data_IF_836215754224
#
_entry.id   IF_836215754224
#
_cell.length_a   1.000
_cell.length_b   1.000
_cell.length_c   1.000
_cell.angle_alpha   90.00
_cell.angle_beta   90.00
_cell.angle_gamma   90.00
#
_symmetry.space_group_name_H-M   'P 1'
#
loop_
_entity.id
_entity.type
_entity.pdbx_description
1 polymer ?
#
# COMPACT_ATOMS: atom_id res chain seq x y z
N UNK A 1 11.71 -0.58 17.62
CA UNK A 1 10.33 0.12 17.71
C UNK A 1 9.29 -0.96 18.24
N UNK A 2 9.20 -2.00 18.24
CA UNK A 2 8.28 -3.63 18.96
C UNK A 2 7.13 -2.94 18.70
N UNK A 3 6.68 -2.96 17.46
CA UNK A 3 5.62 -2.57 17.01
C UNK A 3 4.76 -3.72 16.43
N UNK A 4 3.12 -4.56 16.49
CA UNK A 4 2.60 -4.99 16.12
C UNK A 4 2.16 -5.71 14.75
N UNK A 5 2.74 -4.51 14.00
CA UNK A 5 2.18 -4.32 12.68
C UNK A 5 3.39 -3.56 11.43
N UNK A 6 3.11 -3.92 10.63
CA UNK A 6 4.04 -2.79 9.72
C UNK A 6 2.47 -2.09 8.37
N UNK A 7 2.34 -1.24 8.59
CA UNK A 7 1.42 -0.56 7.61
C UNK A 7 2.06 -0.14 6.09
N UNK A 8 1.75 -0.11 5.45
CA UNK A 8 2.61 0.52 4.50
C UNK A 8 1.16 1.39 3.35
N UNK A 9 1.83 2.69 2.05
CA UNK A 9 0.91 2.52 1.42
C UNK A 9 0.03 2.22 0.16
N UNK A 10 0.40 0.68 -0.04
CA UNK A 10 0.59 0.11 -0.96
C UNK A 10 -0.86 -0.16 -1.29
N UNK A 11 -1.33 -0.45 -2.63
CA UNK A 11 -2.56 -0.84 -3.23
C UNK A 11 -2.70 -2.14 -3.37
N UNK A 12 -3.01 -2.68 -1.81
CA UNK A 12 -3.34 -4.52 -2.13
C UNK A 12 -3.77 -4.80 -0.93
N UNK A 13 -5.00 -5.44 -1.20
CA UNK A 13 -5.75 -6.40 -0.51
C UNK A 13 -5.47 -7.31 0.60
N UNK A 14 -5.47 -7.44 1.86
CA UNK A 14 -5.18 -8.60 2.57
C UNK A 14 -6.27 -8.51 4.15
N UNK A 15 -5.92 -9.83 3.65
CA UNK A 15 -7.32 -10.23 5.18
C UNK A 15 -7.01 -11.51 5.65
N UNK A 16 -7.62 -11.99 6.62
CA UNK A 16 -7.55 -13.45 7.11
C UNK A 16 -7.75 -14.83 6.10
N UNK A 17 -6.69 -15.50 6.08
CA UNK A 17 -7.18 -16.67 5.49
C UNK A 17 -7.07 -17.76 6.20
N UNK A 18 -7.43 -18.15 7.20
CA UNK A 18 -7.65 -19.07 8.16
C UNK A 18 -6.76 -18.51 9.33
N UNK A 19 -5.53 -19.63 9.59
CA UNK A 19 -4.83 -19.09 10.66
C UNK A 19 -3.42 -18.22 10.27
N UNK A 20 -3.44 -17.65 8.81
CA UNK A 20 -2.70 -16.91 8.38
C UNK A 20 -3.09 -15.63 7.69
N UNK A 21 -2.61 -14.59 7.00
CA UNK A 21 -3.21 -13.41 6.40
C UNK A 21 -2.74 -13.87 4.36
N UNK A 22 -3.62 -13.52 4.09
CA UNK A 22 -3.33 -13.05 2.75
C UNK A 22 -3.53 -12.33 1.83
N UNK A 23 -2.66 -11.92 0.62
CA UNK A 23 -2.72 -10.93 -0.26
C UNK A 23 -3.67 -10.99 -1.17
N UNK A 24 -4.59 -10.08 -1.64
CA UNK A 24 -5.33 -10.06 -3.04
C UNK A 24 -5.18 -8.52 -4.11
N UNK A 25 -5.44 -8.38 -4.82
CA UNK A 25 -5.64 -7.39 -5.77
C UNK A 25 -6.44 -6.77 -5.37
N UNK A 26 -5.61 -5.43 -5.33
CA UNK A 26 -6.84 -3.61 -4.53
C UNK A 26 -8.14 -4.20 -5.71
N UNK A 27 -9.29 -2.97 -4.76
CA UNK A 27 -10.07 -2.29 -5.90
C UNK A 27 -9.81 -1.65 -7.07
N UNK A 28 -8.87 -1.01 -6.68
CA UNK A 28 -7.97 0.10 -7.62
C UNK A 28 -7.05 -1.30 -9.01
N UNK A 29 -7.67 -1.31 -10.21
CA UNK A 29 -6.55 -2.39 -10.57
C UNK A 29 -5.32 -1.75 -11.44
N UNK A 30 -5.39 -0.47 -11.67
CA UNK A 30 -4.90 0.50 -12.38
C UNK A 30 -3.20 1.19 -11.36
N UNK A 31 -3.68 0.35 -10.30
CA UNK A 31 -2.87 0.35 -9.11
C UNK A 31 -2.56 -0.62 -8.65
N UNK A 32 -2.32 -1.51 -9.26
CA UNK A 32 -2.38 -3.15 -8.39
C UNK A 32 -0.57 -2.85 -8.51
N UNK A 33 -0.04 -2.93 -6.84
CA UNK A 33 1.23 -2.89 -6.58
C UNK A 33 1.41 -4.35 -6.03
N UNK A 34 0.06 -5.49 -5.90
CA UNK A 34 0.90 -6.58 -5.58
C UNK A 34 1.72 -7.64 -6.16
N UNK A 35 1.96 -7.63 -6.98
CA UNK A 35 3.25 -7.75 -8.38
C UNK A 35 4.59 -7.62 -7.34
N UNK A 36 4.86 -6.68 -6.58
CA UNK A 36 6.19 -6.00 -6.09
C UNK A 36 6.08 -6.84 -4.95
N UNK A 37 5.38 -7.38 -3.82
CA UNK A 37 5.48 -8.08 -3.24
C UNK A 37 5.23 -9.81 -3.26
N UNK A 38 5.55 -10.29 -4.47
CA UNK A 38 5.63 -11.32 -4.64
C UNK A 38 6.46 -12.24 -3.99
N UNK A 39 7.34 -12.03 -3.33
CA UNK A 39 8.88 -12.60 -2.66
C UNK A 39 8.31 -12.74 -1.23
N UNK A 40 7.70 -11.71 -0.90
CA UNK A 40 7.31 -11.66 0.52
C UNK A 40 6.51 -13.20 1.45
N UNK A 41 7.33 -12.98 2.36
CA UNK A 41 7.87 -14.67 3.32
C UNK A 41 5.84 -14.57 4.40
N UNK A 42 5.52 -15.69 3.70
CA UNK A 42 4.14 -15.40 4.76
C UNK A 42 4.00 -15.11 6.20
N UNK A 43 5.39 -15.44 6.98
CA UNK A 43 5.33 -14.17 8.40
C UNK A 43 5.36 -12.51 7.85
N UNK A 44 6.30 -12.51 7.29
CA UNK A 44 5.75 -11.05 6.69
C UNK A 44 4.42 -10.78 6.19
N UNK A 45 3.69 -11.32 5.52
CA UNK A 45 2.68 -11.42 5.36
C UNK A 45 1.44 -10.97 6.21
N UNK A 46 2.00 -11.58 7.31
CA UNK A 46 0.86 -11.73 8.43
C UNK A 46 1.34 -10.58 9.35
N UNK A 47 2.75 -9.67 9.33
CA UNK A 47 2.85 -8.59 10.10
C UNK A 47 2.36 -7.23 9.18
N UNK A 48 2.18 -7.93 8.25
CA UNK A 48 1.71 -6.12 6.87
C UNK A 48 0.20 -5.80 6.65
N UNK A 49 -0.02 -4.72 6.85
CA UNK A 49 -1.16 -4.12 6.31
C UNK A 49 -1.03 -3.38 5.39
N UNK A 50 -2.30 -3.21 4.83
CA UNK A 50 -2.32 -2.38 3.37
C UNK A 50 -3.64 -1.55 3.50
N UNK A 51 -3.46 -0.31 4.35
CA UNK A 51 -4.87 0.73 4.58
C UNK A 51 -5.56 0.86 3.29
N UNK A 52 -4.96 1.13 2.21
CA UNK A 52 -5.52 1.73 0.94
C UNK A 52 -6.20 0.83 -0.06
N UNK A 53 -5.86 -0.53 0.29
CA UNK A 53 -5.90 -1.56 -0.91
C UNK A 53 -7.99 -1.79 -1.16
N UNK A 54 -9.06 -1.00 -0.04
CA UNK A 54 -10.47 -1.17 -0.56
C UNK A 54 -10.37 0.39 -0.95
N UNK A 55 -9.92 0.63 -1.51
CA UNK A 55 -9.75 2.29 -2.11
C UNK A 55 -9.67 2.63 -3.03
N UNK A 56 -10.00 3.19 -4.38
CA UNK A 56 -9.63 3.77 -5.30
C UNK A 56 -8.58 5.34 -5.11
N UNK A 57 -7.62 5.23 -5.94
CA UNK A 57 -6.67 6.55 -5.87
C UNK A 57 -7.43 8.11 -5.57
N UNK A 58 -8.68 8.06 -5.77
CA UNK A 58 -9.39 9.50 -6.01
C UNK A 58 -10.20 9.72 -4.64
N UNK A 59 -10.98 8.40 -3.88
CA UNK A 59 -10.84 8.28 -2.84
C UNK A 59 -10.38 8.35 -1.38
N UNK A 60 -8.77 7.91 -2.33
CA UNK A 60 -7.72 8.37 -0.88
C UNK A 60 -7.37 9.55 -1.14
N UNK A 61 -7.15 10.44 -2.28
CA UNK A 61 -7.22 11.81 -2.08
C UNK A 61 -8.54 13.32 -1.45
N UNK A 62 -9.31 12.15 -1.65
CA UNK A 62 -10.78 12.99 -1.20
C UNK A 62 -10.84 12.89 0.57
N UNK A 63 -10.26 11.73 1.30
CA UNK A 63 -9.89 11.56 2.18
C UNK A 63 -8.83 12.57 2.62
N UNK A 64 -7.88 12.60 2.18
CA UNK A 64 -7.02 13.06 2.66
C UNK A 64 -6.87 14.59 2.28
N UNK A 65 -7.74 15.28 1.57
CA UNK A 65 -8.49 16.70 1.71
C UNK A 65 -9.04 16.75 2.44
N UNK A 66 -10.50 15.82 2.75
CA UNK A 66 -11.31 16.18 4.15
C UNK A 66 -10.09 16.14 5.23
N UNK A 67 -9.20 15.74 5.19
CA UNK A 67 -8.31 15.53 6.73
C UNK A 67 -7.47 17.21 6.67
N UNK A 68 -7.36 17.84 6.01
CA UNK A 68 -6.49 18.71 5.61
C UNK A 68 -5.22 18.11 5.32
N UNK A 69 -4.83 16.92 4.56
CA UNK A 69 -3.29 16.80 4.55
C UNK A 69 -2.71 18.00 3.67
N UNK A 70 -1.45 18.14 3.78
CA UNK A 70 -0.79 18.79 2.38
C UNK A 70 -0.50 17.74 1.17
N UNK A 71 -0.34 16.43 1.29
CA UNK A 71 -0.18 15.97 0.17
C UNK A 71 -1.50 14.84 -0.77
N UNK A 72 -2.18 15.29 -0.13
CA UNK A 72 -3.39 15.58 -0.82
C UNK A 72 -3.24 15.66 -2.76
N UNK A 73 -2.71 16.66 -2.77
CA UNK A 73 -3.15 17.08 -4.45
C UNK A 73 -1.15 16.48 -4.68
N UNK A 74 -0.57 16.38 -4.48
CA UNK A 74 1.25 15.59 -4.06
C UNK A 74 1.02 14.58 -5.90
N UNK A 75 1.24 14.68 -6.77
CA UNK A 75 1.74 13.66 -7.95
C UNK A 75 2.66 12.78 -6.84
N UNK A 76 2.28 11.42 -7.70
CA UNK A 76 2.62 10.22 -7.22
C UNK A 76 4.12 10.52 -7.70
N UNK A 77 4.90 9.31 -6.96
CA UNK A 77 6.03 9.48 -7.32
C UNK A 77 5.82 8.34 -8.48
N UNK A 78 7.01 8.68 -9.93
CA UNK A 78 7.02 7.49 -10.90
C UNK A 78 8.31 7.03 -10.96
N UNK A 79 9.18 7.61 -10.40
CA UNK A 79 10.72 6.98 -10.33
C UNK A 79 10.98 6.00 -9.44
N UNK A 80 11.90 5.18 -9.86
CA UNK A 80 12.73 3.95 -9.08
C UNK A 80 12.93 4.76 -7.61
N UNK A 81 12.38 4.35 -6.60
CA UNK A 81 12.61 4.53 -5.43
C UNK A 81 14.85 4.01 -5.13
N UNK A 82 14.75 5.30 -4.28
CA UNK A 82 16.34 5.46 -3.63
C UNK A 82 17.66 5.05 -4.42
N UNK A 83 17.27 5.09 -6.09
CA UNK A 83 17.96 6.12 -6.93
C UNK A 83 18.19 7.73 -7.10
N UNK A 84 19.47 8.46 -6.66
CA UNK A 84 20.04 9.29 -7.10
C UNK A 84 19.47 9.69 -8.08
N UNK A 85 18.63 11.25 -8.89
CA UNK A 85 18.96 11.14 -10.43
C UNK A 85 19.89 11.05 -10.90
N UNK A 86 20.23 10.14 -11.81
CA UNK A 86 21.28 9.40 -12.74
C UNK A 86 21.71 10.71 -13.58
N UNK A 87 23.48 11.03 -13.37
CA UNK A 87 24.04 12.17 -13.74
C UNK A 87 23.42 11.79 -15.32
#
# INVERSE_FOLDING_TARGET
LGADALATGHYIRSGANGAHRALYRPVDADRDQSYFLFATTQAQIDYLRFPLGGLSKPQVRAIAEEMGLTVATKQDSQDICFVPQGK
#
